data_IF_042015895513
#
_entry.id   IF_042015895513
#
_cell.length_a   1.000
_cell.length_b   1.000
_cell.length_c   1.000
_cell.angle_alpha   90.00
_cell.angle_beta   90.00
_cell.angle_gamma   90.00
#
_symmetry.space_group_name_H-M   'P 1'
#
loop_
_entity.id
_entity.type
_entity.pdbx_description
1 polymer ?
#
# COMPACT_ATOMS: atom_id res chain seq x y z
N UNK A 1 -46.60 -21.46 -11.03
CA UNK A 1 -46.44 -20.56 -9.79
C UNK A 1 -45.56 -21.62 -9.45
N UNK A 2 -43.96 -20.50 -9.72
CA UNK A 2 -42.89 -20.80 -9.15
C UNK A 2 -42.03 -19.69 -9.23
N UNK A 3 -42.25 -18.31 -8.55
CA UNK A 3 -41.36 -17.18 -8.47
C UNK A 3 -39.82 -17.10 -8.52
N UNK A 4 -39.02 -17.07 -9.39
CA UNK A 4 -37.26 -17.16 -8.78
C UNK A 4 -37.38 -14.95 -8.40
N UNK A 5 -37.17 -15.56 -6.64
CA UNK A 5 -36.58 -14.03 -6.29
C UNK A 5 -35.19 -13.58 -6.92
N UNK A 6 -35.45 -12.44 -7.25
CA UNK A 6 -34.73 -11.94 -7.79
C UNK A 6 -33.14 -11.50 -6.56
N UNK A 7 -32.21 -11.19 -6.93
CA UNK A 7 -31.28 -11.16 -5.55
C UNK A 7 -31.73 -9.77 -5.28
N UNK A 8 -31.85 -9.69 -3.96
CA UNK A 8 -32.28 -8.27 -3.17
C UNK A 8 -31.10 -7.38 -3.40
N UNK A 9 -31.55 -6.22 -4.06
CA UNK A 9 -31.49 -4.69 -3.57
C UNK A 9 -31.35 -4.40 -2.33
N UNK A 10 -30.44 -5.03 -1.13
CA UNK A 10 -30.54 -4.92 -0.14
C UNK A 10 -29.49 -3.67 0.18
N UNK A 11 -30.19 -2.22 -0.44
CA UNK A 11 -29.55 -1.08 0.42
C UNK A 11 -29.00 -1.56 1.94
N UNK A 12 -27.18 -1.03 1.94
CA UNK A 12 -27.20 -1.06 3.80
C UNK A 12 -28.20 0.51 4.20
N UNK A 13 -28.72 -0.49 5.40
CA UNK A 13 -29.86 0.75 5.66
C UNK A 13 -29.43 2.22 6.43
N UNK A 14 -28.26 2.34 5.95
CA UNK A 14 -27.43 4.29 6.66
C UNK A 14 -26.87 4.47 5.62
N UNK A 15 -26.86 4.50 4.48
CA UNK A 15 -26.11 5.21 3.59
C UNK A 15 -27.14 6.18 2.46
N UNK A 16 -26.64 7.57 2.19
CA UNK A 16 -27.08 8.39 1.40
C UNK A 16 -27.06 7.71 0.01
N UNK A 17 -27.85 8.18 -1.11
CA UNK A 17 -28.11 7.56 -2.36
C UNK A 17 -26.72 8.27 -3.22
N UNK A 18 -26.01 8.94 -2.91
CA UNK A 18 -24.90 8.77 -3.59
C UNK A 18 -23.89 7.88 -2.96
N UNK A 19 -23.81 7.75 -1.37
CA UNK A 19 -23.06 6.95 -0.88
C UNK A 19 -23.25 5.50 -1.39
N UNK A 20 -24.35 4.93 -1.68
CA UNK A 20 -25.08 3.63 -2.35
C UNK A 20 -24.18 3.39 -3.51
N UNK A 21 -24.57 4.50 -4.43
CA UNK A 21 -24.23 4.67 -5.96
C UNK A 21 -22.73 4.04 -5.85
N UNK A 22 -21.81 4.98 -5.39
CA UNK A 22 -20.41 5.13 -5.36
C UNK A 22 -19.84 3.65 -4.74
N UNK A 23 -20.56 3.36 -3.98
CA UNK A 23 -20.47 2.08 -3.13
C UNK A 23 -20.43 0.45 -3.72
N UNK A 24 -21.59 0.67 -4.57
CA UNK A 24 -22.18 -0.21 -5.81
C UNK A 24 -21.72 -0.18 -7.29
N UNK A 25 -20.81 0.62 -7.20
CA UNK A 25 -20.56 1.61 -9.03
C UNK A 25 -19.39 0.30 -9.34
N UNK A 26 -19.78 -0.37 -10.30
CA UNK A 26 -18.22 -1.88 -11.07
C UNK A 26 -17.78 -1.05 -11.67
N UNK A 27 -17.42 0.33 -11.76
CA UNK A 27 -16.16 0.97 -12.36
C UNK A 27 -14.82 0.75 -11.84
N UNK A 28 -14.50 0.76 -12.91
CA UNK A 28 -12.59 0.15 -12.78
C UNK A 28 -11.96 1.47 -12.36
N UNK A 29 -12.74 2.34 -12.67
CA UNK A 29 -11.58 3.72 -12.21
C UNK A 29 -12.75 4.82 -11.38
N UNK A 30 -13.41 5.04 -10.60
CA UNK A 30 -13.55 5.37 -9.74
C UNK A 30 -13.01 6.56 -8.89
N UNK A 31 -12.45 7.72 -8.61
CA UNK A 31 -12.96 9.00 -8.18
C UNK A 31 -13.87 9.28 -6.98
N UNK A 32 -13.77 8.94 -5.81
CA UNK A 32 -14.80 9.69 -4.81
C UNK A 32 -14.12 10.79 -3.97
N UNK A 33 -14.59 12.10 -4.33
CA UNK A 33 -14.41 13.49 -3.65
C UNK A 33 -15.62 13.87 -2.77
N UNK A 34 -14.84 13.70 -1.16
CA UNK A 34 -15.66 13.40 -0.40
C UNK A 34 -15.29 14.43 1.13
N UNK A 35 -15.95 15.46 1.39
CA UNK A 35 -15.46 16.40 2.64
C UNK A 35 -15.39 15.16 3.93
N UNK A 36 -14.41 16.20 4.74
CA UNK A 36 -14.81 15.65 5.97
C UNK A 36 -15.91 15.67 6.85
N UNK A 37 -16.00 14.14 7.33
CA UNK A 37 -17.29 13.71 8.21
C UNK A 37 -18.22 13.35 7.53
N UNK A 38 -18.12 13.12 6.02
CA UNK A 38 -18.84 12.32 4.81
C UNK A 38 -19.23 10.63 4.94
N UNK A 39 -18.57 10.05 5.22
CA UNK A 39 -18.37 8.80 5.88
C UNK A 39 -17.34 8.19 4.84
N UNK A 40 -16.61 8.82 4.41
CA UNK A 40 -15.53 8.21 3.28
C UNK A 40 -14.92 6.67 3.72
N UNK A 41 -14.83 6.33 4.89
CA UNK A 41 -14.19 4.83 5.18
C UNK A 41 -15.50 4.13 5.21
N UNK A 42 -17.34 4.30 5.28
CA UNK A 42 -17.57 3.80 5.18
C UNK A 42 -17.99 3.82 3.85
N UNK A 43 -17.89 4.34 2.61
CA UNK A 43 -17.79 3.80 1.55
C UNK A 43 -16.91 3.25 0.98
N UNK A 44 -15.92 3.16 1.30
CA UNK A 44 -14.66 2.36 1.25
C UNK A 44 -14.77 1.09 1.76
N UNK A 45 -15.05 0.73 3.06
CA UNK A 45 -15.44 -0.42 3.79
C UNK A 45 -16.97 -1.23 2.97
N UNK A 46 -18.04 -0.45 2.56
CA UNK A 46 -19.02 -0.89 1.40
C UNK A 46 -18.22 -1.25 0.59
N UNK A 47 -17.57 -0.77 -0.62
CA UNK A 47 -17.10 -0.99 -1.75
C UNK A 47 -16.34 -2.24 -2.02
N UNK A 48 -15.55 -2.48 -0.76
CA UNK A 48 -14.86 -3.52 -0.41
C UNK A 48 -15.74 -4.68 -0.60
N UNK A 49 -16.45 -4.76 -0.02
CA UNK A 49 -17.58 -5.94 0.27
C UNK A 49 -17.76 -6.00 -0.85
N UNK A 50 -18.07 -5.04 -1.44
CA UNK A 50 -19.38 -4.96 -2.92
C UNK A 50 -18.17 -5.51 -4.27
N UNK A 51 -16.64 -5.36 -4.54
CA UNK A 51 -15.88 -5.88 -5.11
C UNK A 51 -15.46 -6.87 -4.79
N UNK A 52 -15.64 -7.44 -3.30
CA UNK A 52 -15.12 -8.71 -2.85
C UNK A 52 -15.98 -9.91 -3.01
N UNK A 53 -16.98 -9.43 -3.08
CA UNK A 53 -18.58 -10.50 -3.47
C UNK A 53 -19.25 -10.36 -4.57
N UNK A 54 -19.17 -9.62 -5.67
CA UNK A 54 -19.74 -9.33 -7.20
C UNK A 54 -19.47 -11.61 -7.57
N UNK A 55 -20.38 -11.17 -8.35
CA UNK A 55 -20.35 -13.24 -8.71
C UNK A 55 -18.91 -12.95 -9.54
N UNK A 56 -18.25 -12.26 -10.34
CA UNK A 56 -16.93 -12.28 -11.27
C UNK A 56 -15.75 -12.41 -10.29
N UNK A 57 -16.03 -12.28 -9.06
CA UNK A 57 -15.02 -12.49 -8.09
C UNK A 57 -14.82 -13.47 -7.33
N UNK A 58 -16.03 -14.47 -8.05
CA UNK A 58 -15.54 -16.04 -7.56
C UNK A 58 -14.84 -17.02 -7.94
N UNK A 59 -14.41 -16.52 -8.99
CA UNK A 59 -13.03 -17.25 -10.20
C UNK A 59 -11.92 -16.42 -10.02
N UNK A 60 -11.84 -15.49 -9.74
CA UNK A 60 -10.66 -14.33 -9.68
C UNK A 60 -9.94 -14.51 -8.21
N UNK A 61 -8.75 -15.07 -8.35
CA UNK A 61 -8.20 -15.24 -6.78
C UNK A 61 -7.40 -14.30 -6.82
N UNK A 62 -7.36 -13.22 -7.10
CA UNK A 62 -6.47 -11.65 -7.08
C UNK A 62 -6.91 -11.26 -5.55
N UNK A 63 -6.56 -10.38 -5.22
CA UNK A 63 -6.89 -9.53 -4.16
C UNK A 63 -7.61 -8.37 -4.09
N UNK A 64 -8.82 -8.41 -3.09
CA UNK A 64 -9.38 -7.09 -3.23
C UNK A 64 -8.31 -6.44 -1.99
N UNK A 65 -7.81 -5.25 -2.56
CA UNK A 65 -6.32 -4.76 -0.93
C UNK A 65 -6.99 -3.16 -0.91
N UNK A 66 -7.66 -2.74 0.43
CA UNK A 66 -7.71 -1.19 0.75
C UNK A 66 -6.41 -0.93 1.30
N UNK A 67 -5.72 -0.02 1.26
CA UNK A 67 -4.68 1.10 1.45
C UNK A 67 -5.40 2.52 2.60
N UNK A 68 -4.49 2.47 3.21
CA UNK A 68 -4.40 3.81 4.24
C UNK A 68 -3.20 4.10 4.52
N UNK A 69 -2.90 5.42 4.74
CA UNK A 69 -1.59 6.04 5.31
C UNK A 69 -0.76 5.58 6.78
N UNK A 70 -2.07 5.23 7.46
CA UNK A 70 -2.08 4.67 8.99
C UNK A 70 -2.25 3.19 9.34
N UNK A 71 -1.28 2.78 10.59
CA UNK A 71 -2.37 1.48 11.08
C UNK A 71 -3.39 1.47 12.02
N UNK A 72 -3.81 2.72 12.23
CA UNK A 72 -5.01 2.91 12.99
C UNK A 72 -6.17 3.56 11.72
N UNK A 73 -6.14 3.98 10.93
CA UNK A 73 -6.36 4.30 10.03
C UNK A 73 -7.07 2.80 9.39
N UNK A 74 -6.25 1.74 8.75
CA UNK A 74 -6.62 0.55 8.64
C UNK A 74 -6.99 -0.22 9.39
N UNK A 75 -6.98 -0.32 10.42
CA UNK A 75 -7.23 -0.80 11.70
C UNK A 75 -8.88 -0.96 11.89
N UNK A 76 -9.36 0.81 11.61
CA UNK A 76 -10.40 1.29 11.73
C UNK A 76 -11.36 1.02 9.93
N UNK A 77 -10.65 0.66 9.31
CA UNK A 77 -11.09 0.28 8.25
C UNK A 77 -11.70 -1.11 8.05
N UNK A 78 -10.48 -2.17 8.98
CA UNK A 78 -11.00 -3.35 9.13
C UNK A 78 -11.98 -3.46 9.62
N UNK A 79 -11.79 -2.77 10.80
CA UNK A 79 -13.36 -3.26 12.17
C UNK A 79 -14.56 -3.01 11.34
N UNK A 80 -14.51 -1.42 10.03
CA UNK A 80 -15.60 -1.65 9.42
C UNK A 80 -16.43 -2.31 8.41
N UNK A 81 -15.57 -3.17 7.52
CA UNK A 81 -15.72 -3.98 6.95
C UNK A 81 -15.76 -4.97 7.44
N UNK A 82 -15.54 -5.87 8.73
CA UNK A 82 -16.18 -6.92 9.46
C UNK A 82 -17.37 -6.89 10.03
N UNK A 83 -17.73 -5.95 10.54
CA UNK A 83 -18.98 -5.52 11.01
C UNK A 83 -20.14 -5.21 10.01
N UNK A 84 -19.84 -4.42 8.56
CA UNK A 84 -20.76 -4.74 7.85
C UNK A 84 -20.98 -5.86 6.87
N UNK A 85 -19.71 -6.47 6.19
CA UNK A 85 -19.98 -7.44 5.39
C UNK A 85 -19.49 -9.40 6.25
N UNK A 86 -19.05 -9.08 7.79
CA UNK A 86 -18.56 -10.07 8.31
C UNK A 86 -17.28 -10.52 8.00
N UNK A 87 -16.61 -11.22 8.62
CA UNK A 87 -14.90 -11.68 9.25
C UNK A 87 -14.68 -12.34 7.35
N UNK A 88 -15.25 -12.90 6.90
CA UNK A 88 -15.25 -13.74 5.63
C UNK A 88 -14.85 -12.70 4.11
N UNK A 89 -15.22 -11.36 4.60
CA UNK A 89 -14.48 -10.62 3.38
C UNK A 89 -13.28 -10.25 3.60
N UNK A 90 -12.48 -10.64 4.95
CA UNK A 90 -11.09 -10.24 4.68
C UNK A 90 -10.13 -11.80 5.04
N UNK A 91 -10.95 -12.96 4.40
CA UNK A 91 -9.98 -13.74 4.11
C UNK A 91 -8.97 -13.84 3.16
N UNK A 92 -8.48 -14.35 3.12
CA UNK A 92 -7.20 -14.51 2.24
C UNK A 92 -7.82 -14.91 1.01
N UNK A 93 -7.23 -14.53 0.12
CA UNK A 93 -5.54 -13.54 -0.17
C UNK A 93 -6.64 -11.65 0.64
N UNK A 94 -8.08 -11.28 0.32
CA UNK A 94 -8.24 -9.77 0.15
C UNK A 94 -7.73 -8.94 2.10
N UNK A 95 -7.52 -8.31 1.86
CA UNK A 95 -6.41 -7.59 2.54
C UNK A 95 -6.74 -6.21 2.76
N UNK A 96 -6.17 -5.43 4.44
CA UNK A 96 -6.68 -3.67 4.17
C UNK A 96 -5.23 -3.46 4.89
N UNK A 97 -4.48 -3.24 4.61
CA UNK A 97 -2.74 -2.83 4.91
C UNK A 97 -2.37 -1.15 4.61
N UNK A 98 -1.54 -1.19 5.23
CA UNK A 98 -0.60 0.06 4.55
C UNK A 98 -0.29 0.40 3.30
N UNK A 99 -0.14 1.92 3.27
CA UNK A 99 0.50 1.80 1.77
C UNK A 99 1.99 1.21 1.56
N UNK A 100 2.42 1.67 2.83
CA UNK A 100 4.44 1.11 3.20
C UNK A 100 4.26 -0.35 2.98
N UNK A 101 3.50 -0.87 3.25
CA UNK A 101 2.70 -2.55 3.19
C UNK A 101 3.50 -3.03 1.94
N UNK A 102 2.82 -2.30 0.78
CA UNK A 102 2.67 -2.54 -0.79
C UNK A 102 4.09 -2.35 -1.06
N UNK A 103 4.48 -1.31 -1.19
CA UNK A 103 5.66 -0.54 -1.26
C UNK A 103 6.90 -1.13 -0.70
N UNK A 104 6.69 -2.36 0.38
CA UNK A 104 7.71 -3.10 0.64
C UNK A 104 7.71 -4.52 0.25
N UNK A 105 6.35 -4.63 -0.52
CA UNK A 105 6.15 -6.28 -1.20
C UNK A 105 6.63 -5.95 -2.52
N UNK A 106 6.26 -4.63 -2.62
CA UNK A 106 6.95 -4.41 -4.11
C UNK A 106 8.84 -4.19 -4.12
N UNK A 107 9.47 -3.87 -3.64
CA UNK A 107 10.56 -3.72 -3.11
C UNK A 107 11.13 -5.44 -2.98
N UNK A 108 10.41 -6.18 -2.21
CA UNK A 108 10.84 -7.58 -2.29
C UNK A 108 10.88 -8.04 -3.03
N UNK A 109 9.61 -7.73 -4.35
CA UNK A 109 9.79 -8.77 -4.99
C UNK A 109 10.49 -7.82 -6.42
N UNK A 110 11.15 -7.08 -6.66
CA UNK A 110 12.01 -6.76 -7.80
C UNK A 110 13.70 -7.05 -6.97
N UNK A 111 13.62 -7.08 -5.67
CA UNK A 111 14.65 -7.84 -4.66
C UNK A 111 15.25 -9.16 -5.47
N UNK A 112 14.12 -10.00 -4.91
CA UNK A 112 13.93 -11.19 -5.35
C UNK A 112 13.95 -11.77 -7.02
N UNK A 113 13.52 -10.68 -7.70
CA UNK A 113 13.31 -11.00 -9.28
C UNK A 113 15.23 -10.72 -9.88
N UNK A 114 15.93 -10.35 -8.86
CA UNK A 114 17.50 -9.37 -9.56
C UNK A 114 17.38 -8.50 -10.14
N UNK A 115 16.48 -7.58 -10.10
CA UNK A 115 16.33 -6.33 -10.96
C UNK A 115 16.91 -4.90 -10.09
N UNK A 116 16.54 -5.24 -8.40
CA UNK A 116 17.09 -4.77 -7.52
C UNK A 116 18.04 -5.36 -6.94
N UNK A 117 19.22 -4.63 -6.11
CA UNK A 117 20.50 -5.33 -5.32
C UNK A 117 20.42 -4.60 -3.83
N UNK A 118 19.96 -5.20 -2.64
CA UNK A 118 20.09 -4.69 -1.86
C UNK A 118 22.05 -5.32 -1.34
N UNK A 119 22.37 -4.55 -0.35
CA UNK A 119 24.11 -5.04 0.46
C UNK A 119 23.98 -6.36 0.39
N UNK A 120 24.95 -7.17 0.24
CA UNK A 120 25.26 -8.44 0.44
C UNK A 120 24.24 -9.66 -0.19
N UNK A 121 23.32 -8.80 -1.18
CA UNK A 121 22.36 -9.86 -2.02
C UNK A 121 21.14 -10.55 -1.07
N UNK A 122 20.78 -9.26 -0.45
CA UNK A 122 19.50 -9.47 0.50
C UNK A 122 18.33 -9.61 -0.50
N UNK A 123 17.37 -10.16 -0.27
CA UNK A 123 16.29 -10.76 -1.14
C UNK A 123 14.97 -9.94 -0.10
N UNK A 124 15.31 -10.46 0.52
CA UNK A 124 14.46 -9.75 2.18
C UNK A 124 14.78 -8.98 2.73
N UNK A 125 13.80 -8.03 3.60
CA UNK A 125 14.83 -7.10 4.66
C UNK A 125 13.52 -7.07 5.95
N UNK A 126 14.51 -6.66 6.84
CA UNK A 126 13.44 -6.50 8.31
C UNK A 126 13.36 -5.06 8.45
N UNK A 127 12.43 -5.02 7.70
CA UNK A 127 11.67 -3.41 8.05
C UNK A 127 11.26 -2.83 9.50
N UNK A 128 12.12 -1.79 9.93
CA UNK A 128 11.58 -1.04 11.28
C UNK A 128 11.24 0.25 11.36
N UNK A 129 10.31 0.81 12.07
CA UNK A 129 9.74 2.02 12.46
C UNK A 129 10.81 2.93 12.54
N UNK A 130 11.76 2.72 13.49
CA UNK A 130 12.79 3.74 13.42
C UNK A 130 13.94 3.05 14.06
N UNK A 131 15.49 3.85 13.86
CA UNK A 131 17.17 3.34 14.11
C UNK A 131 16.98 3.36 15.58
N UNK A 132 16.07 4.18 15.95
CA UNK A 132 16.18 4.18 17.85
C UNK A 132 15.44 3.03 18.57
N UNK A 133 15.06 2.28 17.51
CA UNK A 133 14.78 0.87 18.45
C UNK A 133 15.86 0.23 18.90
N UNK A 134 16.54 -0.18 17.89
CA UNK A 134 17.64 -0.86 17.70
C UNK A 134 19.10 0.18 18.36
N UNK A 135 19.47 0.68 18.69
CA UNK A 135 20.37 1.73 18.84
C UNK A 135 20.03 3.13 19.31
N UNK A 136 21.04 3.53 20.82
CA UNK A 136 21.11 4.73 20.78
C UNK A 136 21.18 6.30 20.16
N UNK A 137 20.53 7.02 20.29
CA UNK A 137 20.99 7.89 19.55
C UNK A 137 22.41 8.94 20.22
N UNK A 138 23.57 9.28 19.58
CA UNK A 138 24.49 10.73 19.87
C UNK A 138 24.09 11.74 19.18
N UNK A 139 24.86 12.71 19.39
CA UNK A 139 24.62 13.95 18.70
C UNK A 139 25.67 13.92 17.74
N UNK A 140 25.14 14.13 16.40
CA UNK A 140 25.62 14.00 15.32
C UNK A 140 25.17 14.81 14.18
N UNK A 141 26.09 15.34 13.40
CA UNK A 141 26.20 16.20 12.02
C UNK A 141 25.21 15.38 11.15
N UNK A 142 26.02 13.94 11.04
CA UNK A 142 25.86 13.14 10.05
C UNK A 142 24.99 12.19 9.72
N UNK A 143 24.27 11.78 8.43
CA UNK A 143 23.33 10.61 8.14
C UNK A 143 23.59 10.05 6.76
N UNK A 144 21.95 9.78 5.65
CA UNK A 144 22.91 9.15 5.13
C UNK A 144 21.55 9.42 4.01
N UNK A 145 21.32 9.33 2.59
CA UNK A 145 20.58 9.44 1.93
C UNK A 145 20.53 7.80 0.88
N UNK A 146 19.80 7.63 0.43
CA UNK A 146 19.57 6.19 -0.48
C UNK A 146 19.04 6.92 -1.78
N UNK A 147 20.41 5.88 -2.36
CA UNK A 147 19.82 5.97 -3.94
C UNK A 147 20.04 4.57 -4.69
N UNK A 148 19.79 4.35 -6.14
CA UNK A 148 19.67 3.80 -6.93
C UNK A 148 21.09 4.04 -8.18
N UNK A 149 21.76 3.01 -7.83
CA UNK A 149 22.56 3.22 -9.51
C UNK A 149 23.13 1.84 -9.67
N UNK A 150 23.09 1.62 -11.21
CA UNK A 150 23.04 0.34 -12.00
C UNK A 150 22.49 -0.84 -11.08
N UNK A 151 21.10 -0.48 -10.46
CA UNK A 151 20.20 -1.82 -9.84
C UNK A 151 20.82 -1.83 -8.75
N UNK A 152 21.65 -1.28 -8.11
CA UNK A 152 22.57 -1.40 -6.55
C UNK A 152 21.85 -0.25 -5.44
N UNK A 153 20.99 -0.55 -4.61
CA UNK A 153 21.28 0.23 -3.49
C UNK A 153 22.15 0.41 -2.48
N UNK A 154 22.44 2.21 -2.69
CA UNK A 154 23.30 2.38 -2.29
C UNK A 154 23.11 3.85 -1.60
N UNK A 155 23.85 3.86 -0.01
CA UNK A 155 24.08 4.87 0.90
C UNK A 155 24.77 5.58 1.18
N UNK A 156 25.00 7.05 0.79
CA UNK A 156 25.75 7.82 0.64
C UNK A 156 25.74 8.59 1.90
N UNK A 157 26.87 9.01 2.56
CA UNK A 157 27.07 9.85 3.65
C UNK A 157 26.89 11.64 3.26
N UNK A 158 25.68 11.48 3.99
CA UNK A 158 25.36 13.20 4.06
C UNK A 158 25.77 14.26 5.51
N UNK A 159 26.08 15.54 5.11
CA UNK A 159 25.56 16.48 6.50
C UNK A 159 24.47 16.62 6.83
N UNK A 160 23.64 17.46 8.09
CA UNK A 160 22.77 17.81 8.23
C UNK A 160 23.36 18.65 9.28
N UNK A 161 22.14 19.32 9.79
CA UNK A 161 22.34 20.57 11.17
C UNK A 161 22.11 19.07 12.30
N UNK A 162 22.90 19.82 13.41
CA UNK A 162 23.10 19.09 14.70
C UNK A 162 21.89 18.21 15.19
N UNK A 163 21.97 16.95 16.09
CA UNK A 163 20.57 16.78 15.87
C UNK A 163 21.07 15.19 16.63
N UNK A 164 20.37 14.86 17.65
CA UNK A 164 20.44 13.68 18.27
C UNK A 164 19.81 12.43 17.36
N UNK A 165 20.46 11.61 17.02
CA UNK A 165 19.96 10.47 15.97
C UNK A 165 21.16 9.20 15.69
N UNK A 166 21.07 7.99 15.87
CA UNK A 166 21.49 6.93 15.81
C UNK A 166 22.72 6.75 14.57
N UNK A 167 24.36 6.80 15.44
CA UNK A 167 25.44 7.08 14.18
C UNK A 167 25.63 6.07 13.17
N UNK A 168 25.87 6.76 11.96
CA UNK A 168 26.05 5.93 10.76
C UNK A 168 26.75 4.66 10.80
N UNK A 169 27.71 4.23 12.05
CA UNK A 169 28.59 3.00 11.98
C UNK A 169 27.73 2.05 12.91
N UNK A 170 26.73 2.38 13.38
CA UNK A 170 25.77 1.17 14.19
C UNK A 170 24.22 1.52 12.69
N UNK A 171 23.97 2.17 12.53
CA UNK A 171 23.24 1.87 10.85
C UNK A 171 23.84 1.35 9.51
N UNK A 172 24.80 1.50 9.28
CA UNK A 172 25.67 0.79 8.27
C UNK A 172 25.83 -0.62 8.15
N UNK A 173 26.08 -1.36 9.67
CA UNK A 173 25.89 -3.14 10.32
C UNK A 173 24.43 -3.01 9.68
N UNK A 174 23.95 -3.15 10.60
CA UNK A 174 21.83 -3.44 10.03
C UNK A 174 21.73 -3.41 8.84
N UNK A 175 21.91 -2.42 7.65
CA UNK A 175 22.36 -2.05 6.39
C UNK A 175 22.46 -3.32 5.65
N UNK A 176 23.81 -3.89 5.71
CA UNK A 176 24.63 -4.59 5.39
C UNK A 176 23.73 -6.06 6.03
N UNK A 177 23.22 -6.22 7.19
CA UNK A 177 22.46 -7.14 7.41
C UNK A 177 20.80 -7.11 7.09
N UNK A 178 20.56 -6.60 6.16
CA UNK A 178 19.20 -6.38 5.68
C UNK A 178 18.48 -5.70 6.21
N UNK A 179 19.10 -5.02 7.29
CA UNK A 179 17.58 -4.21 8.19
C UNK A 179 17.72 -2.73 8.11
N UNK A 180 16.24 -2.05 7.84
CA UNK A 180 16.16 -0.92 6.74
C UNK A 180 14.92 0.16 7.98
N UNK A 181 14.76 1.38 7.41
CA UNK A 181 13.69 2.22 7.90
C UNK A 181 12.60 1.85 6.71
N UNK A 182 11.40 2.10 6.88
CA UNK A 182 10.49 2.67 5.81
C UNK A 182 10.78 3.38 5.05
N UNK A 183 11.43 4.63 5.82
CA UNK A 183 12.02 5.92 4.59
C UNK A 183 13.03 5.21 3.37
N UNK A 184 13.77 4.20 3.92
CA UNK A 184 14.81 3.61 3.42
C UNK A 184 14.31 2.68 2.00
N UNK A 185 12.99 2.20 2.34
CA UNK A 185 12.11 1.43 0.96
C UNK A 185 11.87 2.11 0.25
N UNK A 186 11.05 3.46 0.63
CA UNK A 186 10.36 4.36 -0.15
C UNK A 186 11.45 4.90 -0.99
N UNK A 187 12.51 5.64 -0.36
CA UNK A 187 13.71 6.56 -1.25
C UNK A 187 14.22 5.42 -1.88
N UNK A 188 14.56 4.18 -1.63
CA UNK A 188 15.07 2.49 -2.81
C UNK A 188 14.13 2.95 -3.77
N UNK A 189 12.51 2.65 -3.47
CA UNK A 189 11.42 2.40 -4.69
C UNK A 189 11.00 3.48 -5.29
N UNK A 190 11.66 4.66 -5.11
CA UNK A 190 11.59 5.61 -5.50
C UNK A 190 12.41 5.95 -6.87
N UNK A 191 13.94 5.93 -6.46
CA UNK A 191 14.93 5.63 -7.31
C UNK A 191 14.58 4.66 -8.15
N UNK A 192 14.55 3.16 -8.24
CA UNK A 192 14.17 2.38 -8.76
C UNK A 192 13.25 2.37 -9.86
N UNK A 193 11.90 2.86 -9.35
CA UNK A 193 10.87 3.37 -10.39
C UNK A 193 11.45 4.45 -11.25
N UNK A 194 12.02 4.58 -11.70
CA UNK A 194 12.94 5.80 -12.57
C UNK A 194 13.24 4.55 -13.88
N UNK A 195 13.64 3.21 -13.24
CA UNK A 195 14.04 2.61 -14.50
C UNK A 195 12.69 1.55 -15.01
N UNK A 196 12.44 1.88 -16.46
CA UNK A 196 11.12 1.19 -17.07
C UNK A 196 10.67 -0.18 -16.74
N UNK A 197 12.15 -0.79 -16.53
CA UNK A 197 12.08 -1.83 -16.56
C UNK A 197 11.62 -2.51 -14.54
N UNK A 198 12.02 -1.62 -14.11
CA UNK A 198 11.68 -2.30 -12.43
C UNK A 198 10.13 -1.32 -12.55
N UNK A 199 9.61 -0.40 -12.99
CA UNK A 199 8.95 0.12 -12.79
C UNK A 199 7.15 -0.95 -13.42
N UNK A 200 7.75 -1.37 -15.04
CA UNK A 200 7.07 -2.54 -15.53
C UNK A 200 6.73 -3.33 -14.50
N UNK A 201 7.60 -4.41 -14.26
CA UNK A 201 7.63 -5.29 -12.96
C UNK A 201 6.95 -5.18 -11.75
N UNK A 202 7.09 -4.10 -11.42
CA UNK A 202 6.12 -3.63 -9.84
C UNK A 202 4.22 -3.68 -10.76
N UNK A 203 4.52 -3.37 -11.89
CA UNK A 203 3.18 -2.83 -12.39
C UNK A 203 2.39 -4.28 -12.71
N UNK A 204 3.23 -5.28 -13.09
CA UNK A 204 3.03 -6.57 -13.62
C UNK A 204 2.95 -7.30 -12.00
N UNK A 205 3.41 -7.13 -10.92
CA UNK A 205 3.28 -7.64 -9.38
C UNK A 205 2.21 -7.27 -9.08
N UNK A 206 1.78 -5.74 -9.52
CA UNK A 206 0.30 -5.34 -8.90
C UNK A 206 -0.92 -6.11 -9.97
N UNK A 207 -0.77 -6.29 -11.11
CA UNK A 207 -1.60 -6.62 -11.85
C UNK A 207 -1.89 -8.06 -11.07
N UNK A 208 -0.99 -9.15 -11.03
CA UNK A 208 -1.59 -10.67 -11.09
C UNK A 208 -2.02 -10.59 -9.37
N UNK A 209 -1.65 -9.85 -8.77
CA UNK A 209 -1.87 -10.03 -7.11
C UNK A 209 -2.54 -9.08 -6.73
N UNK A 210 -3.58 -8.22 -7.36
CA UNK A 210 -4.64 -7.73 -6.99
C UNK A 210 -5.40 -6.87 -7.98
N UNK A 211 -6.86 -7.79 -8.03
CA UNK A 211 -8.03 -7.99 -8.50
C UNK A 211 -8.38 -6.22 -8.39
N UNK A 212 -8.49 -5.39 -7.84
CA UNK A 212 -8.62 -4.12 -6.82
C UNK A 212 -7.81 -3.91 -5.96
N UNK A 213 -7.63 -2.37 -6.02
CA UNK A 213 -6.82 -0.97 -5.00
C UNK A 213 -8.11 -0.46 -4.56
N UNK A 214 -8.21 0.28 -3.60
CA UNK A 214 -9.06 1.15 -2.71
C UNK A 214 -8.05 1.77 -2.02
N UNK A 215 -8.22 2.83 -2.31
CA UNK A 215 -7.15 4.24 -1.52
C UNK A 215 -7.94 4.73 -0.19
N UNK A 216 -7.56 4.62 0.53
CA UNK A 216 -8.50 5.51 1.59
C UNK A 216 -7.71 7.01 1.52
N UNK A 217 -8.28 8.03 2.22
CA UNK A 217 -7.45 9.67 2.05
C UNK A 217 -6.68 10.08 1.38
N UNK A 218 -6.93 9.31 0.44
CA UNK A 218 -5.87 9.87 -1.09
C UNK A 218 -5.06 11.48 -1.18
N UNK A 219 -5.72 12.29 -0.70
CA UNK A 219 -5.54 13.72 -0.61
C UNK A 219 -4.17 13.53 0.51
N UNK A 220 -3.54 12.54 1.43
CA UNK A 220 -2.21 12.48 1.89
C UNK A 220 -1.17 12.23 1.14
N UNK A 221 -1.36 11.55 0.23
CA UNK A 221 -0.47 11.30 -0.74
C UNK A 221 0.71 12.06 -0.97
N UNK A 222 1.84 11.77 -0.86
CA UNK A 222 2.90 12.48 -1.57
C UNK A 222 3.04 11.76 -2.98
N UNK A 223 4.34 12.19 -3.52
CA UNK A 223 4.47 11.89 -5.44
C UNK A 223 4.70 10.24 -5.12
N UNK A 224 5.30 9.78 -4.65
CA UNK A 224 5.70 8.25 -4.67
C UNK A 224 4.59 7.55 -4.25
N UNK A 225 3.47 7.65 -3.55
CA UNK A 225 2.22 7.30 -2.80
C UNK A 225 1.19 7.35 -4.49
N UNK A 226 1.19 8.28 -5.07
CA UNK A 226 0.81 8.53 -6.15
C UNK A 226 1.25 7.50 -7.39
N UNK A 227 2.54 8.08 -7.42
CA UNK A 227 3.12 6.50 -8.15
C UNK A 227 2.78 5.06 -8.22
N UNK A 228 3.02 4.97 -6.96
CA UNK A 228 2.27 3.80 -7.07
C UNK A 228 0.85 3.50 -7.14
N UNK A 229 0.01 4.42 -6.72
CA UNK A 229 -1.37 4.35 -7.31
C UNK A 229 -1.76 3.82 -8.51
N UNK A 230 -1.01 5.15 -9.28
CA UNK A 230 -1.10 5.16 -10.85
C UNK A 230 -0.38 4.19 -11.53
N UNK A 231 0.67 3.03 -10.96
CA UNK A 231 1.47 2.05 -11.53
C UNK A 231 0.06 1.02 -11.28
N UNK A 232 -0.42 1.02 -9.95
CA UNK A 232 -1.55 0.33 -10.05
C UNK A 232 -2.91 0.02 -11.03
N UNK A 233 -3.20 1.47 -11.08
CA UNK A 233 -4.43 1.92 -12.13
C UNK A 233 -4.07 1.69 -13.37
N UNK A 234 -2.79 1.62 -14.05
CA UNK A 234 -2.36 0.89 -15.37
C UNK A 234 -2.22 -0.52 -15.90
N UNK A 235 -2.57 -1.01 -14.40
CA UNK A 235 -2.01 -2.71 -14.02
C UNK A 235 -3.17 -3.02 -14.40
N UNK A 236 -4.45 -2.04 -13.60
CA UNK A 236 -6.31 -3.14 -13.32
C UNK A 236 -7.09 -1.47 -12.91
N UNK A 237 -8.19 -2.61 -12.40
CA UNK A 237 -9.27 -1.65 -11.57
C UNK A 237 -8.74 -1.04 -10.15
N UNK A 238 -8.63 0.28 -10.00
CA UNK A 238 -8.11 0.74 -8.99
C UNK A 238 -9.29 2.28 -8.51
N UNK A 239 -9.80 2.15 -7.69
CA UNK A 239 -10.62 2.92 -7.41
C UNK A 239 -10.04 3.94 -6.07
N UNK A 240 -9.36 5.22 -6.03
CA UNK A 240 -8.50 6.17 -5.47
C UNK A 240 -10.11 6.83 -4.58
N UNK A 241 -10.05 7.18 -3.54
CA UNK A 241 -11.35 7.56 -2.46
C UNK A 241 -10.53 9.26 -1.54
N UNK A 242 -10.85 10.24 -1.94
CA UNK A 242 -10.36 11.08 -1.57
C UNK A 242 -11.54 11.87 -0.24
#
# INVERSE_FOLDING_TARGET
MTSIASPSDARPKNLTDEQAAASGSLERRLFIDAGPGTGKTTVAAQRFGALRFVPESRTDHRAIIAVSFTRAATWALKQRVRRIWGPAALTWPHRIVTLDTIMCELLHDLLRAGLLRWPNGHTELTVIDSWNALAQTKWTRETYKVYVDAADVKFAKVHLEGGARVPLTEIGKHLADGVCTHQDVRDALENALKDETMAARARDRLKISAKALIVDEVFDANDLDIAIIELATQAGDVTPLG
#
